data_IF_679600548313
#
_entry.id   IF_679600548313
#
_cell.length_a   1.000
_cell.length_b   1.000
_cell.length_c   1.000
_cell.angle_alpha   90.00
_cell.angle_beta   90.00
_cell.angle_gamma   90.00
#
_symmetry.space_group_name_H-M   'P 1'
#
loop_
_entity.id
_entity.type
_entity.pdbx_description
1 polymer ?
#
# COMPACT_ATOMS: atom_id res chain seq x y z
N UNK A 1 -5.48 26.91 -1.18
CA UNK A 1 -4.52 26.13 -1.94
C UNK A 1 -5.18 25.04 -2.35
N UNK A 2 -5.00 25.33 -3.89
CA UNK A 2 -5.57 24.35 -4.80
C UNK A 2 -4.64 23.29 -4.91
N UNK A 3 -4.40 21.89 -4.37
CA UNK A 3 -3.58 21.45 -4.77
C UNK A 3 -4.31 20.50 -5.86
N UNK A 4 -3.31 20.12 -6.97
CA UNK A 4 -3.94 19.71 -8.35
C UNK A 4 -4.25 18.07 -7.57
N UNK A 5 -5.00 17.43 -7.88
CA UNK A 5 -5.22 16.18 -7.87
C UNK A 5 -4.28 15.36 -8.32
N UNK A 6 -3.03 14.75 -7.13
CA UNK A 6 -1.95 14.10 -7.51
C UNK A 6 -2.68 12.76 -8.12
N UNK A 7 -2.28 12.51 -9.40
CA UNK A 7 -2.42 10.78 -9.81
C UNK A 7 -1.28 10.20 -9.62
N UNK A 8 -2.17 9.03 -8.59
CA UNK A 8 -1.05 8.28 -7.96
C UNK A 8 -0.46 7.55 -9.21
N UNK A 9 0.92 7.21 -9.33
CA UNK A 9 0.91 6.31 -10.67
C UNK A 9 2.07 5.26 -9.92
N UNK A 10 2.33 4.26 -10.50
CA UNK A 10 2.82 3.15 -9.55
C UNK A 10 2.12 1.79 -9.71
N UNK A 11 3.16 0.71 -9.00
CA UNK A 11 2.81 -0.43 -8.81
C UNK A 11 2.15 -0.46 -7.24
N UNK A 12 0.68 -1.21 -7.08
CA UNK A 12 0.03 -1.53 -5.82
C UNK A 12 -0.45 -2.35 -5.65
N UNK A 13 -0.46 -3.68 -5.06
CA UNK A 13 -0.48 -5.24 -5.24
C UNK A 13 -0.71 -5.55 -3.72
N UNK A 14 -1.48 -5.83 -3.48
CA UNK A 14 -2.55 -6.49 -2.10
C UNK A 14 -3.58 -4.97 -1.10
N UNK A 15 -3.45 -4.97 -0.40
CA UNK A 15 -3.94 -3.95 0.55
C UNK A 15 -5.28 -4.36 1.71
N UNK A 16 -6.46 -5.98 0.64
CA UNK A 16 -7.58 -6.31 1.62
C UNK A 16 -7.33 -6.05 2.84
N UNK A 17 -5.89 -6.86 3.24
CA UNK A 17 -5.86 -7.26 4.66
C UNK A 17 -4.99 -6.31 5.07
N UNK A 18 -4.71 -5.22 4.53
CA UNK A 18 -3.67 -4.53 5.11
C UNK A 18 -2.34 -4.65 5.27
N UNK A 19 -1.83 -5.61 4.24
CA UNK A 19 -0.96 -6.04 3.72
C UNK A 19 -0.05 -5.82 2.40
N UNK A 20 0.49 -4.96 2.61
CA UNK A 20 0.80 -4.86 0.39
C UNK A 20 2.57 -5.61 -0.08
N UNK A 21 2.77 -5.91 -1.14
CA UNK A 21 3.95 -6.47 -1.61
C UNK A 21 4.90 -5.51 -1.18
N UNK A 22 6.38 -5.69 -1.34
CA UNK A 22 7.30 -4.60 -1.33
C UNK A 22 7.52 -3.85 -2.66
N UNK A 23 7.28 -4.29 -3.62
CA UNK A 23 7.04 -4.18 -4.55
C UNK A 23 6.33 -2.79 -5.29
N UNK A 24 5.37 -2.99 -3.64
CA UNK A 24 4.18 -1.44 -4.33
C UNK A 24 4.62 -0.01 -3.64
N UNK A 25 4.12 0.68 -4.41
CA UNK A 25 4.37 1.95 -4.42
C UNK A 25 3.93 2.51 -2.88
N UNK A 26 4.82 3.05 -1.69
CA UNK A 26 4.39 3.55 -0.53
C UNK A 26 3.56 4.53 -0.03
N UNK A 27 3.62 5.40 -1.48
CA UNK A 27 2.80 6.12 -1.31
C UNK A 27 1.11 6.18 -1.46
N UNK A 28 0.85 5.25 -2.62
CA UNK A 28 -0.39 4.51 -3.12
C UNK A 28 -0.42 3.86 -1.82
N UNK A 29 -0.15 3.15 -1.47
CA UNK A 29 -0.47 1.99 0.06
C UNK A 29 -0.95 3.03 1.01
N UNK A 30 -0.27 4.40 1.21
CA UNK A 30 -0.19 5.32 2.46
C UNK A 30 -2.10 5.56 2.75
N UNK A 31 -2.13 6.04 0.91
CA UNK A 31 -3.55 6.77 0.72
C UNK A 31 -4.69 5.58 0.68
N UNK A 32 -4.34 4.13 0.24
CA UNK A 32 -5.40 3.20 -0.20
C UNK A 32 -5.36 2.47 1.79
N UNK A 33 -4.62 2.75 2.63
CA UNK A 33 -4.84 2.29 3.89
C UNK A 33 -5.33 3.76 4.71
N UNK A 34 -5.66 4.54 3.90
CA UNK A 34 -6.47 5.79 4.92
C UNK A 34 -5.00 6.44 5.90
N UNK A 35 -4.22 6.13 5.66
CA UNK A 35 -2.95 6.50 6.59
C UNK A 35 -2.67 8.04 6.13
N UNK A 36 -2.87 8.52 5.21
CA UNK A 36 -2.74 9.85 4.50
C UNK A 36 -3.92 9.23 3.72
N UNK A 37 -4.26 11.33 3.56
CA UNK A 37 -4.76 11.66 2.28
C UNK A 37 -4.31 11.59 1.00
N UNK A 38 -4.78 11.63 -0.36
CA UNK A 38 -4.29 12.43 -1.37
C UNK A 38 -3.59 13.85 -1.61
N UNK A 39 -2.36 13.85 -1.92
CA UNK A 39 -1.65 14.82 -1.91
C UNK A 39 -1.35 15.73 -0.74
N UNK A 40 -1.40 14.58 0.27
CA UNK A 40 -0.85 14.83 2.17
C UNK A 40 0.52 14.19 2.12
N UNK A 41 1.02 14.99 2.21
CA UNK A 41 2.55 14.56 2.43
C UNK A 41 2.56 14.30 4.11
N UNK A 42 3.52 13.05 4.23
CA UNK A 42 3.34 13.21 6.08
C UNK A 42 4.93 12.07 6.35
N UNK A 43 5.00 11.75 7.57
CA UNK A 43 5.58 10.44 8.44
C UNK A 43 4.85 9.21 8.10
N UNK A 44 5.40 8.30 7.62
CA UNK A 44 4.44 6.54 8.06
C UNK A 44 5.21 6.03 8.50
N UNK A 45 4.89 5.15 9.52
CA UNK A 45 5.54 4.01 9.74
C UNK A 45 5.04 2.54 9.27
N UNK A 46 5.89 1.81 8.73
CA UNK A 46 5.82 0.20 8.33
C UNK A 46 6.42 -0.66 9.56
N UNK A 47 6.05 -1.76 9.56
CA UNK A 47 6.53 -3.32 9.96
C UNK A 47 6.84 -4.10 8.42
N UNK A 48 8.03 -4.90 8.59
CA UNK A 48 8.52 -5.22 7.33
C UNK A 48 8.53 -6.44 8.01
N UNK A 49 7.76 -7.46 6.74
CA UNK A 49 7.00 -8.72 7.30
C UNK A 49 7.47 -9.78 6.36
N UNK A 50 7.24 -11.12 6.49
CA UNK A 50 7.09 -11.88 5.69
C UNK A 50 5.57 -12.28 4.89
N UNK A 51 5.40 -11.48 3.61
CA UNK A 51 4.45 -11.62 2.85
C UNK A 51 3.74 -13.09 2.22
N UNK A 52 2.41 -12.75 2.13
CA UNK A 52 1.77 -14.58 2.04
C UNK A 52 2.01 -14.81 0.16
N UNK A 53 1.55 -16.21 0.05
CA UNK A 53 1.52 -16.93 -1.41
C UNK A 53 1.11 -16.07 -2.18
N UNK A 54 -0.38 -15.35 -1.85
CA UNK A 54 -1.11 -14.69 -2.88
C UNK A 54 -1.29 -13.25 -1.85
N UNK A 55 -1.40 -12.13 -2.70
CA UNK A 55 -1.70 -10.59 -2.34
C UNK A 55 -2.62 -9.96 -2.67
N UNK A 56 -4.05 -10.15 -1.96
CA UNK A 56 -5.31 -9.96 -2.90
C UNK A 56 -5.56 -8.08 -2.67
N UNK A 57 -5.74 -7.56 -4.07
CA UNK A 57 -6.42 -6.46 -4.13
C UNK A 57 -7.63 -6.14 -4.00
N UNK A 58 -7.50 -4.78 -3.49
CA UNK A 58 -8.78 -4.17 -3.35
C UNK A 58 -9.09 -2.61 -3.67
N UNK A 59 -10.25 -2.09 -3.50
CA UNK A 59 -10.36 -0.22 -3.94
C UNK A 59 -10.79 -0.19 -2.41
N UNK A 60 -10.01 1.13 -1.81
CA UNK A 60 -10.15 2.08 -0.58
C UNK A 60 -9.83 3.21 -0.65
N UNK A 61 -10.18 4.27 -0.24
CA UNK A 61 -10.60 5.63 -0.21
C UNK A 61 -9.54 6.31 -1.62
N UNK A 62 -10.56 5.93 -2.33
CA UNK A 62 -10.47 6.18 -4.13
C UNK A 62 -9.20 5.27 -4.70
N UNK A 63 -8.62 4.62 -4.36
CA UNK A 63 -7.39 3.60 -4.81
C UNK A 63 -7.08 2.30 -4.92
N UNK A 64 -7.17 1.88 -6.64
CA UNK A 64 -7.14 0.28 -6.15
C UNK A 64 -6.06 -0.42 -6.79
N UNK A 65 -5.45 -1.69 -5.95
CA UNK A 65 -4.79 -2.51 -6.01
C UNK A 65 -5.28 -3.89 -6.89
N UNK A 66 -3.99 -4.03 -7.44
CA UNK A 66 -4.06 -5.87 -8.20
C UNK A 66 -3.49 -6.79 -6.98
N UNK A 67 -4.50 -8.06 -7.12
CA UNK A 67 -3.69 -9.19 -6.80
C UNK A 67 -2.01 -9.37 -7.82
N UNK A 68 -1.70 -10.08 -6.36
CA UNK A 68 -0.54 -10.48 -7.11
C UNK A 68 -0.50 -12.50 -6.12
N UNK A 69 -0.09 -13.16 -7.30
CA UNK A 69 0.70 -14.18 -6.43
C UNK A 69 1.91 -14.03 -6.70
N UNK A 70 2.51 -14.50 -4.91
CA UNK A 70 3.95 -14.70 -5.26
C UNK A 70 4.60 -16.08 -4.52
N UNK A 71 3.82 -16.94 -5.27
CA UNK A 71 4.21 -18.33 -4.78
C UNK A 71 5.22 -18.89 -4.90
N UNK A 72 6.55 -18.35 -4.37
CA UNK A 72 7.56 -18.78 -4.60
C UNK A 72 9.27 -18.82 -4.03
N UNK A 73 9.40 -18.59 -2.55
CA UNK A 73 10.26 -18.08 -1.82
C UNK A 73 10.29 -16.41 -1.37
N UNK A 74 10.21 -16.45 0.18
CA UNK A 74 10.66 -15.30 0.85
C UNK A 74 10.51 -14.06 0.30
N UNK A 75 9.01 -13.84 -0.13
CA UNK A 75 8.87 -12.50 -0.34
C UNK A 75 8.25 -11.41 0.61
N UNK A 76 9.06 -10.07 0.65
CA UNK A 76 8.78 -9.36 1.77
C UNK A 76 7.24 -8.97 1.70
N UNK A 77 6.54 -8.52 2.65
CA UNK A 77 5.47 -7.37 2.71
C UNK A 77 5.78 -6.14 3.91
N UNK A 78 4.79 -5.44 3.23
CA UNK A 78 5.07 -4.38 4.66
C UNK A 78 3.09 -3.90 4.85
N UNK A 79 3.37 -3.59 5.99
CA UNK A 79 2.30 -2.71 6.56
C UNK A 79 2.46 -1.63 7.58
N UNK A 80 1.19 -0.94 7.32
CA UNK A 80 1.36 0.27 8.55
C UNK A 80 0.96 0.23 10.06
N UNK A 81 1.38 0.80 10.75
CA UNK A 81 1.23 0.62 11.69
C UNK A 81 1.29 2.17 12.85
N UNK A 82 0.59 2.02 13.44
CA UNK A 82 0.14 3.18 14.50
C UNK A 82 1.61 3.81 14.85
N UNK A 83 1.64 5.74 14.27
CA UNK A 83 2.60 5.96 14.90
C UNK A 83 2.82 6.61 16.48
N UNK A 84 3.41 6.34 16.90
CA UNK A 84 3.61 6.58 18.57
C UNK A 84 3.96 7.81 18.38
#
# INVERSE_FOLDING_TARGET
MTGAAHVLYGVLLGGAEGVYSFNSTLAMAAVQAGVLGNGQSGQVRVEILPGPGLFRGTTRYGVTSGDSDQSGIGHLAFRFVEAR
#
